data_IF_108958664354
#
_entry.id   IF_108958664354
#
_cell.length_a   1.000
_cell.length_b   1.000
_cell.length_c   1.000
_cell.angle_alpha   90.00
_cell.angle_beta   90.00
_cell.angle_gamma   90.00
#
_symmetry.space_group_name_H-M   'P 1'
#
loop_
_entity.id
_entity.type
_entity.pdbx_description
1 polymer ?
#
# COMPACT_ATOMS: atom_id res chain seq x y z
N UNK A 1 -14.42 16.17 -7.16
CA UNK A 1 -13.19 15.56 -6.31
C UNK A 1 -12.08 15.25 -6.85
N UNK A 2 -10.74 15.36 -6.60
CA UNK A 2 -10.09 14.88 -7.05
C UNK A 2 -9.01 13.95 -6.05
N UNK A 3 -8.44 12.94 -6.85
CA UNK A 3 -7.77 12.30 -5.94
C UNK A 3 -6.66 12.88 -4.95
N UNK A 4 -6.00 14.24 -5.64
CA UNK A 4 -5.10 14.92 -4.50
C UNK A 4 -5.42 15.51 -3.19
N UNK A 5 -7.04 15.74 -3.53
CA UNK A 5 -7.20 16.49 -2.27
C UNK A 5 -7.63 15.46 -0.94
N UNK A 6 -8.40 14.05 -1.61
CA UNK A 6 -8.60 12.69 -0.81
C UNK A 6 -7.09 12.53 -0.05
N UNK A 7 -6.03 12.56 -0.59
CA UNK A 7 -4.68 12.03 0.24
C UNK A 7 -4.40 13.47 1.22
N UNK A 8 -4.64 14.22 0.57
CA UNK A 8 -4.54 15.76 1.56
C UNK A 8 -5.37 15.37 3.01
N UNK A 9 -6.71 14.95 2.58
CA UNK A 9 -7.50 15.02 3.41
C UNK A 9 -7.33 13.71 4.70
N UNK A 10 -6.53 12.51 3.73
CA UNK A 10 -5.59 12.00 4.94
C UNK A 10 -4.44 11.92 5.26
N UNK A 11 -3.43 12.48 5.37
CA UNK A 11 -2.14 13.06 5.75
C UNK A 11 -2.57 14.45 6.45
N UNK A 12 -3.61 14.91 6.50
CA UNK A 12 -3.85 15.75 7.81
C UNK A 12 -4.10 15.24 9.22
N UNK A 13 -4.60 13.65 9.24
CA UNK A 13 -4.78 13.23 10.63
C UNK A 13 -3.03 13.23 10.95
N UNK A 14 -2.66 13.32 12.28
CA UNK A 14 -1.76 12.55 13.15
C UNK A 14 -1.64 11.52 12.77
N UNK A 15 -2.08 10.66 12.49
CA UNK A 15 -2.28 9.12 11.96
C UNK A 15 -1.55 8.59 11.28
N UNK A 16 -1.20 9.56 10.14
CA UNK A 16 -1.10 8.87 8.69
C UNK A 16 0.04 9.77 8.44
N UNK A 17 1.71 9.49 8.30
CA UNK A 17 2.30 10.15 7.22
C UNK A 17 2.34 9.86 5.99
N UNK A 18 2.13 8.66 5.20
CA UNK A 18 2.11 9.05 3.89
C UNK A 18 0.97 7.99 3.43
N UNK A 19 0.52 8.92 1.98
CA UNK A 19 -0.67 7.90 1.58
C UNK A 19 -0.46 7.70 0.29
N UNK A 20 -1.28 7.38 -0.90
CA UNK A 20 -1.18 7.04 -1.89
C UNK A 20 -2.57 6.19 -2.73
N UNK A 21 -3.12 6.05 -3.95
CA UNK A 21 -3.67 5.54 -4.61
C UNK A 21 -3.16 5.35 -5.82
N UNK A 22 -3.65 3.96 -5.62
CA UNK A 22 -3.11 3.33 -6.94
C UNK A 22 -3.90 2.77 -7.94
N UNK A 23 -4.19 2.69 -9.25
CA UNK A 23 -4.63 1.75 -10.05
C UNK A 23 -4.32 0.43 -10.57
N UNK A 24 -5.33 -0.48 -9.95
CA UNK A 24 -4.66 -2.29 -9.97
C UNK A 24 -5.64 -2.82 -11.04
N UNK A 25 -6.20 -1.87 -12.14
CA UNK A 25 -6.85 -3.26 -12.84
C UNK A 25 -5.35 -3.64 -14.10
N UNK A 26 -5.76 -4.83 -14.54
CA UNK A 26 -4.88 -5.39 -14.83
C UNK A 26 -4.36 -4.64 -16.53
N UNK A 27 -3.16 -4.10 -16.50
CA UNK A 27 -2.54 -3.50 -17.76
C UNK A 27 -2.74 -2.15 -17.35
N UNK A 28 -3.18 -1.75 -16.13
CA UNK A 28 -3.19 -0.42 -16.33
C UNK A 28 -2.95 0.07 -15.13
N UNK A 29 -1.84 -0.72 -14.63
CA UNK A 29 -1.24 -0.32 -13.10
C UNK A 29 -0.76 0.55 -13.10
N UNK A 30 -0.76 1.35 -12.11
CA UNK A 30 -0.29 3.50 -12.02
C UNK A 30 -0.73 3.54 -10.72
N UNK A 31 0.16 5.18 -10.16
CA UNK A 31 -0.06 5.84 -9.53
C UNK A 31 -1.10 6.43 -9.77
N UNK A 32 -1.92 7.13 -9.35
CA UNK A 32 -2.95 8.20 -9.38
C UNK A 32 -3.00 8.91 -8.53
N UNK A 33 -2.15 9.00 -7.32
CA UNK A 33 -2.13 10.23 -6.64
C UNK A 33 -1.64 9.77 -5.50
N UNK A 34 -0.29 10.22 -4.82
CA UNK A 34 0.58 9.80 -3.69
C UNK A 34 0.47 11.40 -3.29
N UNK A 35 0.83 11.19 -2.44
CA UNK A 35 1.37 12.52 -0.31
C UNK A 35 2.80 13.25 -1.03
N UNK A 36 2.52 14.29 -1.42
CA UNK A 36 3.80 14.95 -1.61
C UNK A 36 4.81 14.59 -0.71
N UNK A 37 5.80 14.22 -1.31
CA UNK A 37 7.27 14.48 -0.38
C UNK A 37 7.17 12.85 0.44
N UNK A 38 5.97 11.75 0.01
CA UNK A 38 5.89 10.39 0.23
C UNK A 38 6.55 9.38 0.17
N UNK A 39 7.17 8.48 0.20
CA UNK A 39 8.05 6.99 -0.11
C UNK A 39 7.11 6.41 -1.23
N UNK A 40 5.60 6.17 -0.82
CA UNK A 40 4.45 5.49 -1.68
C UNK A 40 4.50 5.96 -3.10
N UNK A 41 5.04 7.34 -3.60
CA UNK A 41 5.16 7.66 -4.80
C UNK A 41 6.04 7.11 -5.64
N UNK A 42 7.11 6.13 -5.34
CA UNK A 42 7.67 5.24 -5.99
C UNK A 42 7.20 3.94 -6.34
N UNK A 43 5.78 3.28 -5.50
CA UNK A 43 5.21 2.38 -5.85
C UNK A 43 5.47 2.11 -7.36
N UNK A 44 6.06 0.80 -7.89
CA UNK A 44 6.13 0.75 -9.50
C UNK A 44 5.16 -0.55 -9.36
N UNK A 45 4.62 -0.26 -11.03
CA UNK A 45 3.30 -1.45 -11.50
C UNK A 45 3.30 -2.69 -11.43
N UNK A 46 4.81 -3.55 -11.00
CA UNK A 46 5.25 -4.75 -10.88
C UNK A 46 4.77 -5.02 -9.40
N UNK A 47 5.21 -4.34 -8.17
CA UNK A 47 4.70 -4.09 -6.97
C UNK A 47 3.65 -4.10 -6.54
N UNK A 48 2.76 -3.19 -7.38
CA UNK A 48 1.12 -3.27 -7.53
C UNK A 48 0.58 -4.79 -8.08
N UNK A 49 1.29 -5.21 -8.98
CA UNK A 49 0.48 -6.93 -9.48
C UNK A 49 0.79 -7.77 -8.29
N UNK A 50 1.72 -7.65 -7.50
CA UNK A 50 2.40 -8.21 -6.51
C UNK A 50 1.48 -8.55 -5.56
N UNK A 51 0.93 -7.65 -4.96
CA UNK A 51 -0.22 -7.52 -4.09
C UNK A 51 -1.38 -7.70 -4.31
N UNK A 52 -1.78 -7.39 -5.84
CA UNK A 52 -3.15 -7.96 -6.09
C UNK A 52 -3.13 -9.34 -6.74
N UNK A 53 -1.65 -10.25 -6.78
CA UNK A 53 -1.90 -11.31 -7.13
C UNK A 53 -2.59 -12.16 -6.55
N UNK A 54 -3.22 -13.10 -7.45
CA UNK A 54 -3.80 -14.20 -7.03
C UNK A 54 -3.40 -15.18 -6.13
N UNK A 55 -2.00 -15.39 -6.29
CA UNK A 55 -0.92 -16.12 -5.78
C UNK A 55 -0.83 -15.19 -4.45
N UNK A 56 -1.05 -15.87 -3.30
CA UNK A 56 -1.00 -15.18 -1.81
C UNK A 56 -0.10 -15.97 -0.98
N UNK A 57 0.07 -17.32 -1.43
CA UNK A 57 1.59 -17.91 -0.26
C UNK A 57 2.52 -17.57 -0.44
N UNK A 58 2.85 -17.07 -2.04
CA UNK A 58 4.36 -16.55 -1.70
C UNK A 58 4.50 -15.40 -1.56
N UNK A 59 3.67 -14.38 -0.66
CA UNK A 59 3.56 -12.98 0.05
C UNK A 59 3.77 -13.47 1.32
N UNK A 60 3.48 -14.56 1.67
CA UNK A 60 3.91 -14.85 3.24
C UNK A 60 5.76 -15.52 3.36
N UNK A 61 5.92 -16.14 2.31
CA UNK A 61 7.01 -16.76 2.16
C UNK A 61 8.53 -15.81 2.11
N UNK A 62 8.12 -15.37 1.01
CA UNK A 62 8.84 -13.99 0.52
C UNK A 62 9.29 -13.01 0.93
N UNK A 63 7.88 -12.20 1.54
CA UNK A 63 8.05 -10.97 1.78
C UNK A 63 6.99 -10.19 0.46
N UNK A 64 6.81 -8.98 0.55
CA UNK A 64 6.36 -7.92 -0.45
C UNK A 64 7.37 -6.56 -0.40
N UNK A 65 7.83 -6.08 -1.52
CA UNK A 65 8.38 -5.13 -1.95
C UNK A 65 7.47 -3.73 -2.21
N UNK A 66 7.89 -3.17 -1.37
CA UNK A 66 6.73 -1.52 -1.72
C UNK A 66 7.86 0.08 -2.00
N UNK A 67 7.68 0.76 -3.28
CA UNK A 67 8.63 1.47 -3.54
C UNK A 67 10.14 0.94 -3.27
N UNK A 68 10.86 -0.14 -3.45
CA UNK A 68 11.87 -0.77 -3.46
C UNK A 68 12.17 -0.97 -1.45
N UNK A 69 11.48 -0.56 -0.86
CA UNK A 69 11.29 -1.18 0.56
C UNK A 69 10.61 -2.05 0.93
N UNK A 70 11.50 -3.25 1.36
CA UNK A 70 11.01 -4.81 1.54
C UNK A 70 10.45 -4.69 3.15
N UNK A 71 9.12 -5.69 2.81
CA UNK A 71 7.61 -5.13 3.77
C UNK A 71 7.38 -7.09 3.84
N UNK A 72 6.69 -7.22 5.37
CA UNK A 72 6.48 -8.17 5.71
C UNK A 72 4.79 -8.17 5.95
N UNK A 73 4.12 -9.13 5.24
CA UNK A 73 2.42 -9.32 5.47
C UNK A 73 1.84 -9.99 6.99
N UNK A 74 1.17 -9.07 7.53
CA UNK A 74 0.98 -9.27 9.11
C UNK A 74 -0.63 -10.03 8.76
N UNK A 75 -1.61 -9.54 7.72
CA UNK A 75 -2.30 -10.14 7.71
C UNK A 75 -3.16 -9.76 6.39
N UNK A 76 -3.73 -10.63 5.81
CA UNK A 76 -4.15 -10.91 4.34
C UNK A 76 -5.78 -10.76 4.50
N UNK A 77 -6.53 -10.17 4.11
CA UNK A 77 -7.81 -9.93 3.65
C UNK A 77 -8.27 -9.86 2.63
N UNK A 78 -7.23 -9.12 1.86
CA UNK A 78 -7.70 -7.82 0.34
C UNK A 78 -8.48 -8.93 -0.75
N UNK A 79 -8.65 -10.08 -0.48
CA UNK A 79 -9.84 -10.68 -1.60
C UNK A 79 -10.60 -11.55 -0.65
N UNK A 80 -11.02 -10.96 0.82
CA UNK A 80 -11.90 -11.20 1.43
C UNK A 80 -12.90 -10.60 1.52
N UNK A 81 -14.39 -10.84 1.27
CA UNK A 81 -15.19 -10.06 0.68
C UNK A 81 -15.90 -9.08 1.98
N UNK A 82 -16.33 -8.23 2.16
CA UNK A 82 -16.69 -6.92 3.37
C UNK A 82 -15.29 -7.09 4.55
N UNK A 83 -13.94 -7.63 3.77
CA UNK A 83 -12.66 -7.26 4.71
C UNK A 83 -12.12 -5.89 3.86
N UNK A 84 -11.62 -6.28 2.57
CA UNK A 84 -10.57 -5.98 1.08
C UNK A 84 -9.40 -5.29 2.47
N UNK A 85 -9.23 -5.88 3.30
CA UNK A 85 -7.69 -5.00 3.50
C UNK A 85 -6.77 -6.06 4.18
N UNK A 86 -5.32 -5.57 3.93
CA UNK A 86 -3.99 -6.06 4.14
C UNK A 86 -3.26 -5.53 5.16
N UNK A 87 -2.65 -6.08 5.78
CA UNK A 87 -1.54 -5.25 6.74
C UNK A 87 -0.03 -5.45 6.85
N UNK A 88 0.76 -4.96 7.05
CA UNK A 88 1.99 -4.73 6.28
C UNK A 88 2.89 -3.75 7.15
N UNK A 89 3.67 -3.95 7.70
CA UNK A 89 5.05 -3.76 8.31
C UNK A 89 6.08 -3.73 7.20
N UNK A 90 6.58 -2.42 7.30
CA UNK A 90 8.39 -2.69 6.81
C UNK A 90 9.61 -3.60 7.60
N UNK A 91 10.63 -4.03 7.17
CA UNK A 91 11.22 -4.79 7.54
C UNK A 91 12.08 -3.81 7.56
N UNK A 92 13.14 -4.04 8.76
CA UNK A 92 14.43 -2.85 9.10
C UNK A 92 15.22 -3.61 8.09
N UNK A 93 16.25 -2.29 7.90
CA UNK A 93 17.62 -2.77 7.03
C UNK A 93 18.22 -1.42 7.17
N UNK A 94 19.33 -1.77 7.52
CA UNK A 94 20.48 -0.98 7.80
C UNK A 94 20.34 0.76 6.92
N UNK A 95 19.86 0.47 5.74
CA UNK A 95 18.67 1.64 5.40
C UNK A 95 18.12 2.32 5.78
N UNK A 96 17.20 1.66 6.51
CA UNK A 96 16.12 1.75 6.74
C UNK A 96 15.69 1.23 8.44
N UNK A 97 16.05 2.23 9.70
CA UNK A 97 16.43 1.36 10.72
C UNK A 97 14.73 1.62 11.27
N UNK A 98 13.80 2.51 11.36
CA UNK A 98 12.44 2.71 11.71
C UNK A 98 11.43 1.91 11.13
N UNK A 99 10.95 1.16 11.49
CA UNK A 99 10.18 -0.21 10.59
C UNK A 99 8.56 0.46 11.37
N UNK A 100 7.89 0.91 10.27
CA UNK A 100 6.48 1.32 10.43
C UNK A 100 5.56 0.01 9.65
N UNK A 101 4.26 0.41 10.34
CA UNK A 101 3.73 -0.37 9.79
C UNK A 101 2.29 0.30 9.10
N UNK A 102 1.31 -0.14 8.02
CA UNK A 102 0.54 0.15 7.02
C UNK A 102 -0.32 -0.68 6.35
N UNK A 103 -1.86 -0.01 5.91
CA UNK A 103 -2.44 -0.77 5.61
C UNK A 103 -2.85 -0.57 3.82
N UNK A 104 -3.13 -1.86 3.02
CA UNK A 104 -3.59 -1.45 1.78
C UNK A 104 -5.43 -1.87 1.89
N UNK A 105 -6.05 -1.00 1.28
CA UNK A 105 -7.51 -0.94 1.04
C UNK A 105 -7.98 -1.32 0.06
N UNK A 106 -8.30 -2.67 -0.57
CA UNK A 106 -8.78 -2.98 -1.63
C UNK A 106 -10.34 -2.02 -2.24
N UNK A 107 -10.73 -1.40 -3.27
CA UNK A 107 -11.74 -1.38 -3.44
C UNK A 107 -12.84 -1.67 -4.32
N UNK A 108 -14.01 -1.84 -4.74
CA UNK A 108 -14.37 -2.82 -5.53
C UNK A 108 -14.35 -1.76 -7.10
N UNK A 109 -14.39 -0.56 -7.02
CA UNK A 109 -14.48 0.51 -7.73
C UNK A 109 -13.72 1.52 -7.98
N UNK A 110 -12.36 1.16 -7.60
CA UNK A 110 -11.08 2.29 -7.36
C UNK A 110 -10.04 2.20 -5.81
N UNK A 111 -9.05 2.04 -6.30
CA UNK A 111 -8.59 1.54 -5.08
C UNK A 111 -8.35 2.62 -4.06
N UNK A 112 -8.00 2.40 -2.51
CA UNK A 112 -7.55 3.15 -1.56
C UNK A 112 -6.73 2.79 -0.51
N UNK A 113 -5.53 3.27 -0.73
CA UNK A 113 -4.44 2.42 0.25
C UNK A 113 -4.02 3.57 1.47
N UNK A 114 -4.16 3.21 2.68
CA UNK A 114 -4.19 3.67 3.79
C UNK A 114 -3.01 3.07 4.91
N UNK A 115 -2.40 3.95 4.78
CA UNK A 115 -1.33 3.79 6.16
C UNK A 115 -1.87 4.20 7.40
N UNK A 116 -1.58 3.24 8.52
CA UNK A 116 -2.85 3.11 9.74
C UNK A 116 -1.58 3.12 10.68
N UNK A 117 -0.38 3.64 11.70
CA UNK A 117 0.29 3.43 12.92
C UNK A 117 -0.39 2.51 13.45
N UNK A 118 -0.41 1.45 14.27
CA UNK A 118 -0.30 1.18 15.44
C UNK A 118 0.42 0.98 17.26
#
# INVERSE_FOLDING_TARGET
MSWDSYITSLTKSEWVDDAVILGCTPGQESVWAAAPGGWLNQVSASEVKAIIASDRSTLFANGVTLAGRKCTVLRDALNVDGQNTMDIKMKTSEKEPDPFSFTIGRSHKGENIKQHNI
#
